data_IF_377355818506
#
_entry.id   IF_377355818506
#
_cell.length_a   1.000
_cell.length_b   1.000
_cell.length_c   1.000
_cell.angle_alpha   90.00
_cell.angle_beta   90.00
_cell.angle_gamma   90.00
#
_symmetry.space_group_name_H-M   'P 1'
#
loop_
_entity.id
_entity.type
_entity.pdbx_description
1 polymer ?
#
# COMPACT_ATOMS: atom_id res chain seq x y z
N UNK A 1 29.01 -47.70 -29.11
CA UNK A 1 29.95 -47.51 -30.47
C UNK A 1 29.13 -48.27 -31.53
N UNK A 2 28.69 -48.07 -32.26
CA UNK A 2 29.08 -46.59 -33.34
C UNK A 2 28.19 -45.61 -33.51
N UNK A 3 28.11 -44.36 -33.22
CA UNK A 3 29.01 -43.48 -34.30
C UNK A 3 28.43 -42.83 -35.32
N UNK A 4 28.48 -41.68 -35.59
CA UNK A 4 27.98 -40.85 -36.68
C UNK A 4 26.83 -40.77 -37.78
N UNK A 5 26.74 -39.40 -37.73
CA UNK A 5 27.22 -38.16 -37.82
C UNK A 5 26.25 -37.17 -38.47
N UNK A 6 26.25 -35.57 -37.95
CA UNK A 6 25.55 -34.71 -38.16
C UNK A 6 25.31 -33.80 -39.72
N UNK A 7 24.14 -33.46 -39.79
CA UNK A 7 24.34 -32.42 -41.37
C UNK A 7 23.22 -31.66 -40.68
N UNK A 8 23.81 -30.31 -40.69
CA UNK A 8 22.96 -28.87 -40.54
C UNK A 8 22.38 -28.22 -41.86
N UNK A 9 21.39 -27.48 -41.48
CA UNK A 9 20.86 -26.48 -42.54
C UNK A 9 20.67 -25.61 -42.03
N UNK A 10 21.16 -23.99 -42.66
CA UNK A 10 21.04 -22.73 -42.01
C UNK A 10 20.10 -22.33 -43.03
N UNK A 11 19.02 -21.67 -42.29
CA UNK A 11 18.27 -21.32 -43.19
C UNK A 11 17.84 -19.35 -42.46
N UNK A 12 18.53 -18.92 -43.86
CA UNK A 12 18.85 -17.41 -43.40
C UNK A 12 17.28 -16.21 -43.12
N UNK A 13 18.13 -15.26 -42.22
CA UNK A 13 17.11 -14.32 -41.93
C UNK A 13 16.21 -13.40 -42.92
N UNK A 14 14.82 -13.45 -43.25
CA UNK A 14 13.85 -12.62 -44.22
C UNK A 14 14.09 -10.86 -43.90
N UNK A 15 15.11 -10.36 -44.65
CA UNK A 15 15.18 -8.82 -44.78
C UNK A 15 13.87 -8.13 -45.68
N UNK A 16 13.14 -7.33 -44.76
CA UNK A 16 12.14 -6.42 -45.35
C UNK A 16 12.10 -5.21 -44.86
N UNK A 17 12.80 -4.27 -46.23
CA UNK A 17 12.72 -2.80 -45.73
C UNK A 17 11.38 -2.23 -46.19
N UNK A 18 11.43 -0.88 -45.60
CA UNK A 18 9.66 -0.16 -45.42
C UNK A 18 9.75 0.91 -47.08
N UNK A 19 8.59 0.52 -47.51
CA UNK A 19 8.08 1.76 -48.25
C UNK A 19 6.74 1.60 -48.59
N UNK A 20 6.02 3.06 -47.78
CA UNK A 20 4.87 3.47 -49.08
C UNK A 20 4.01 4.42 -48.29
N UNK A 21 4.59 5.52 -48.35
CA UNK A 21 3.94 6.93 -48.08
C UNK A 21 2.76 6.58 -48.64
N UNK A 22 1.41 7.16 -48.49
CA UNK A 22 0.33 8.05 -49.04
C UNK A 22 0.29 9.25 -48.39
N UNK A 23 0.20 10.39 -49.23
CA UNK A 23 -0.31 11.89 -48.98
C UNK A 23 -1.75 11.70 -49.11
N UNK A 24 -2.63 12.43 -47.68
CA UNK A 24 -3.91 12.98 -48.35
C UNK A 24 -3.80 14.09 -47.76
N UNK A 25 -4.07 15.21 -48.41
CA UNK A 25 -4.24 16.65 -48.38
C UNK A 25 -5.46 16.99 -48.03
N UNK A 26 -5.07 18.23 -46.95
CA UNK A 26 -6.06 19.38 -46.93
C UNK A 26 -7.38 19.46 -47.41
N UNK A 27 -8.19 19.71 -46.25
CA UNK A 27 -9.39 20.54 -46.47
C UNK A 27 -10.41 21.11 -44.78
N UNK A 28 -9.74 22.38 -44.59
CA UNK A 28 -10.47 22.80 -43.14
C UNK A 28 -11.85 23.81 -44.31
N UNK A 29 -12.85 23.86 -43.38
CA UNK A 29 -13.33 25.11 -43.81
C UNK A 29 -13.87 26.06 -42.55
N UNK A 30 -13.16 26.95 -42.57
CA UNK A 30 -13.75 28.52 -41.59
C UNK A 30 -15.69 28.18 -41.03
N UNK A 31 -16.10 28.40 -40.30
CA UNK A 31 -17.31 29.39 -40.37
C UNK A 31 -17.08 29.67 -38.67
N UNK A 32 -17.10 31.55 -38.45
CA UNK A 32 -17.49 32.49 -37.97
C UNK A 32 -17.70 33.06 -38.64
N UNK A 33 -18.54 34.80 -38.51
CA UNK A 33 -19.31 34.44 -37.37
C UNK A 33 -21.00 34.84 -37.58
N UNK A 34 -22.09 35.04 -36.87
CA UNK A 34 -23.34 35.90 -37.09
C UNK A 34 -23.83 36.27 -36.13
N UNK A 35 -23.45 37.50 -35.65
CA UNK A 35 -24.57 38.10 -34.73
C UNK A 35 -25.93 38.57 -34.60
N UNK A 36 -26.62 38.39 -34.26
CA UNK A 36 -27.52 40.40 -34.11
C UNK A 36 -28.19 40.37 -32.79
N UNK A 37 -28.10 41.74 -32.49
CA UNK A 37 -28.77 42.61 -32.06
C UNK A 37 -29.45 42.76 -30.17
N UNK A 38 -28.65 43.72 -29.83
CA UNK A 38 -29.43 44.90 -29.00
C UNK A 38 -31.10 44.69 -28.82
N UNK A 39 -30.64 44.60 -27.47
CA UNK A 39 -32.17 44.57 -26.86
C UNK A 39 -32.23 45.59 -25.15
N UNK A 40 -31.92 46.47 -24.89
CA UNK A 40 -31.69 47.73 -24.17
C UNK A 40 -33.11 47.19 -23.07
N UNK A 41 -32.74 46.83 -21.81
CA UNK A 41 -33.62 46.62 -20.53
C UNK A 41 -32.87 47.82 -19.69
N UNK A 42 -32.99 48.52 -19.31
CA UNK A 42 -32.39 49.51 -18.32
C UNK A 42 -33.47 48.77 -17.18
N UNK A 43 -32.84 48.22 -15.96
CA UNK A 43 -33.52 48.64 -14.06
C UNK A 43 -31.94 48.28 -13.29
N UNK A 44 -31.65 49.77 -12.96
CA UNK A 44 -31.60 49.90 -11.14
C UNK A 44 -30.00 48.91 -10.64
N UNK A 45 -29.22 49.87 -10.93
CA UNK A 45 -27.78 50.01 -10.15
C UNK A 45 -28.56 49.67 -8.49
N UNK A 46 -28.73 48.78 -7.60
CA UNK A 46 -28.64 49.25 -6.33
C UNK A 46 -27.70 49.05 -5.55
N UNK A 47 -26.98 50.73 -5.26
CA UNK A 47 -25.92 50.22 -4.50
C UNK A 47 -25.95 50.33 -2.99
N UNK A 48 -25.42 49.48 -2.41
CA UNK A 48 -25.55 49.32 -0.91
C UNK A 48 -24.34 49.44 -0.08
N UNK A 49 -24.24 50.62 0.69
CA UNK A 49 -22.92 51.13 1.15
C UNK A 49 -22.56 50.40 2.67
N UNK A 50 -21.24 50.06 2.12
CA UNK A 50 -20.79 49.31 3.58
C UNK A 50 -20.58 49.73 4.66
N UNK A 51 -19.91 48.94 5.97
CA UNK A 51 -20.66 49.16 7.40
C UNK A 51 -19.60 50.75 7.87
N UNK A 52 -20.20 50.69 9.11
CA UNK A 52 -19.76 52.19 9.95
C UNK A 52 -18.95 51.39 10.86
N UNK A 53 -17.51 52.04 10.84
CA UNK A 53 -17.23 51.76 12.50
C UNK A 53 -17.04 52.83 13.09
N UNK A 54 -17.01 53.16 14.18
CA UNK A 54 -16.56 54.08 15.33
C UNK A 54 -15.54 53.53 16.01
N UNK A 55 -13.96 54.50 16.26
CA UNK A 55 -13.17 54.74 16.83
C UNK A 55 -13.18 55.46 18.01
N UNK A 56 -12.49 56.06 18.61
CA UNK A 56 -11.70 54.92 19.86
C UNK A 56 -12.12 55.52 21.19
N UNK A 57 -11.47 54.42 22.67
CA UNK A 57 -11.26 54.89 23.97
C UNK A 57 -10.38 54.38 24.20
N UNK A 58 -9.39 55.07 24.57
CA UNK A 58 -8.10 54.96 25.28
C UNK A 58 -8.12 54.27 26.37
N UNK A 59 -7.45 52.68 26.95
CA UNK A 59 -6.52 52.95 28.10
C UNK A 59 -6.29 51.55 28.50
N UNK A 60 -4.94 51.35 28.21
CA UNK A 60 -4.33 50.41 28.93
C UNK A 60 -3.50 50.66 29.74
N UNK A 61 -2.78 49.83 31.13
CA UNK A 61 -1.51 49.19 30.53
C UNK A 61 -1.88 47.97 31.50
N UNK A 62 -0.98 47.35 30.70
CA UNK A 62 -0.56 45.73 30.56
C UNK A 62 -0.35 45.45 32.46
N UNK A 63 -0.74 44.24 32.87
CA UNK A 63 -0.26 43.53 33.99
C UNK A 63 0.77 42.42 33.65
N UNK A 64 2.17 42.36 33.31
CA UNK A 64 3.01 41.37 32.94
C UNK A 64 2.75 40.61 34.40
N UNK A 65 2.62 39.21 34.17
CA UNK A 65 2.98 38.14 34.79
C UNK A 65 4.33 37.82 35.34
N UNK A 66 4.94 38.46 36.51
CA UNK A 66 6.26 38.38 37.61
C UNK A 66 6.01 37.23 38.50
N UNK A 67 5.86 35.68 38.56
CA UNK A 67 5.77 35.03 39.57
C UNK A 67 7.65 34.89 40.03
N UNK A 68 7.62 35.72 40.69
CA UNK A 68 8.60 35.88 41.80
C UNK A 68 8.62 33.94 42.76
N UNK A 69 9.65 33.63 42.29
CA UNK A 69 10.21 32.46 43.20
C UNK A 69 11.32 32.38 44.46
N UNK A 70 11.00 32.61 45.40
CA UNK A 70 11.82 32.37 46.61
C UNK A 70 13.15 31.63 46.23
N UNK A 71 14.40 32.07 46.67
CA UNK A 71 15.40 31.23 47.02
C UNK A 71 15.22 30.95 48.38
N UNK A 72 15.30 29.24 48.70
CA UNK A 72 15.48 28.90 50.06
C UNK A 72 16.98 28.40 49.82
N UNK A 73 18.36 28.28 50.20
CA UNK A 73 19.62 28.28 50.76
C UNK A 73 18.97 26.95 51.35
N UNK A 74 19.15 25.78 51.36
CA UNK A 74 19.40 24.43 52.24
C UNK A 74 21.03 24.21 52.54
N UNK A 75 22.46 24.45 53.18
CA UNK A 75 23.27 23.45 53.64
C UNK A 75 22.80 22.64 54.02
N UNK A 76 24.17 21.79 54.39
CA UNK A 76 24.35 20.54 54.62
C UNK A 76 24.09 19.45 54.17
N UNK A 77 25.00 18.08 54.54
CA UNK A 77 26.98 18.06 54.51
C UNK A 77 27.36 17.12 53.71
N UNK A 78 28.78 16.66 53.70
CA UNK A 78 29.21 15.79 52.76
C UNK A 78 29.38 14.61 53.70
N UNK A 79 29.07 13.31 53.06
CA UNK A 79 28.96 12.12 53.04
C UNK A 79 29.79 11.26 51.98
N UNK A 80 31.22 11.29 52.37
CA UNK A 80 32.16 10.70 51.44
C UNK A 80 31.83 9.54 51.68
N UNK A 81 31.34 8.58 50.59
CA UNK A 81 31.73 7.12 49.93
C UNK A 81 32.77 6.99 48.98
N UNK A 82 33.80 6.12 50.26
CA UNK A 82 34.80 5.30 48.99
C UNK A 82 34.13 4.65 48.12
N UNK A 83 34.75 5.01 47.16
CA UNK A 83 34.89 3.85 45.73
C UNK A 83 36.07 3.13 45.55
N UNK A 84 35.45 1.87 46.32
CA UNK A 84 36.17 0.65 45.91
C UNK A 84 36.36 0.68 44.49
N UNK A 85 37.03 1.02 43.61
CA UNK A 85 37.68 0.13 42.20
C UNK A 85 37.84 -1.57 42.27
N UNK A 86 36.83 -2.35 41.75
CA UNK A 86 37.01 -3.33 41.72
C UNK A 86 35.87 -3.91 40.96
N UNK A 87 35.99 -3.48 39.42
CA UNK A 87 35.39 -4.15 38.77
C UNK A 87 35.79 -5.10 37.72
N UNK A 88 36.02 -6.31 37.96
CA UNK A 88 36.68 -6.87 37.39
C UNK A 88 36.11 -7.06 35.68
N UNK A 89 36.54 -6.75 35.02
CA UNK A 89 36.31 -7.22 33.70
C UNK A 89 36.35 -8.01 33.31
N UNK A 90 35.09 -9.48 32.99
CA UNK A 90 35.28 -10.02 32.34
C UNK A 90 34.98 -10.34 30.75
N UNK A 91 36.11 -10.10 29.66
CA UNK A 91 36.00 -9.85 28.64
C UNK A 91 35.60 -11.64 27.80
N UNK A 92 34.41 -11.52 27.79
CA UNK A 92 33.25 -12.14 26.71
C UNK A 92 33.74 -12.10 25.09
N UNK A 93 34.46 -12.54 24.27
CA UNK A 93 35.12 -12.68 23.50
C UNK A 93 34.05 -11.93 22.47
N UNK A 94 34.32 -10.97 21.87
CA UNK A 94 33.85 -10.20 21.12
C UNK A 94 32.78 -11.00 20.20
N UNK A 95 31.81 -11.14 19.76
CA UNK A 95 31.30 -12.19 19.04
C UNK A 95 31.17 -10.48 17.90
N UNK A 96 32.22 -10.80 16.96
CA UNK A 96 32.06 -10.47 15.34
C UNK A 96 30.71 -9.42 14.94
N UNK A 97 31.55 -8.07 15.87
CA UNK A 97 30.68 -6.52 14.54
C UNK A 97 31.03 -6.17 13.20
N UNK A 98 31.30 -7.38 12.88
CA UNK A 98 30.90 -7.61 11.27
C UNK A 98 30.12 -8.57 10.57
N UNK A 99 28.83 -8.98 11.61
CA UNK A 99 27.48 -9.05 11.17
C UNK A 99 26.50 -8.03 11.54
N UNK A 100 27.33 -6.66 11.12
CA UNK A 100 26.04 -5.45 11.28
C UNK A 100 26.57 -4.70 9.75
N UNK A 101 27.20 -5.48 8.67
CA UNK A 101 27.36 -5.32 7.30
C UNK A 101 26.18 -6.85 6.50
N UNK A 102 25.04 -6.59 7.71
CA UNK A 102 24.21 -7.49 6.73
C UNK A 102 23.89 -6.92 5.32
N UNK A 103 23.98 -8.16 4.25
CA UNK A 103 23.68 -7.80 3.07
C UNK A 103 22.17 -6.76 2.99
N UNK A 104 21.93 -6.17 1.87
CA UNK A 104 20.58 -5.55 1.75
C UNK A 104 19.47 -6.41 1.76
N UNK A 105 18.74 -6.45 3.12
CA UNK A 105 17.55 -7.26 3.78
C UNK A 105 17.19 -8.45 2.42
N UNK A 106 17.76 -8.91 1.60
CA UNK A 106 17.46 -10.45 0.40
C UNK A 106 16.87 -11.29 0.71
N UNK A 107 15.29 -11.47 -0.33
CA UNK A 107 14.75 -12.31 -0.48
C UNK A 107 15.14 -13.73 -0.19
N UNK A 108 15.27 -14.43 1.07
CA UNK A 108 15.69 -15.66 1.19
C UNK A 108 15.20 -17.25 0.20
N UNK A 109 16.06 -18.17 0.08
CA UNK A 109 15.51 -18.98 -1.42
C UNK A 109 14.65 -19.71 -1.14
N UNK A 110 13.56 -19.70 -1.84
CA UNK A 110 12.25 -21.13 -1.37
C UNK A 110 11.21 -19.76 -0.83
N UNK A 111 11.45 -18.66 -0.74
CA UNK A 111 10.25 -17.41 -0.13
C UNK A 111 9.92 -16.91 -1.71
N UNK A 112 8.22 -16.36 -1.56
CA UNK A 112 7.46 -16.07 -2.65
C UNK A 112 8.30 -14.46 -3.19
N UNK A 113 8.53 -14.01 -4.19
CA UNK A 113 8.86 -12.74 -4.43
C UNK A 113 7.85 -11.86 -5.40
N UNK A 114 7.70 -10.81 -5.44
CA UNK A 114 6.74 -10.55 -6.40
C UNK A 114 7.08 -10.28 -8.11
N UNK A 115 6.51 -10.96 -8.97
CA UNK A 115 6.64 -11.29 -10.11
C UNK A 115 7.01 -9.60 -10.67
N UNK A 116 8.49 -10.02 -12.04
CA UNK A 116 8.32 -8.98 -12.01
C UNK A 116 7.31 -8.26 -13.39
N UNK A 117 6.80 -9.04 -13.45
CA UNK A 117 5.03 -8.88 -15.08
C UNK A 117 4.62 -7.91 -13.83
N UNK A 118 4.32 -7.52 -12.75
CA UNK A 118 3.37 -6.33 -12.58
C UNK A 118 4.12 -5.66 -11.56
N UNK A 119 5.62 -5.19 -11.79
CA UNK A 119 6.05 -4.28 -11.34
C UNK A 119 5.61 -2.68 -12.24
N UNK A 120 4.64 -2.51 -12.65
CA UNK A 120 4.21 -1.58 -13.11
C UNK A 120 4.31 -0.12 -12.81
N UNK A 121 4.84 1.07 -12.51
CA UNK A 121 4.53 1.91 -12.62
C UNK A 121 3.34 2.81 -12.42
N UNK A 122 2.77 3.12 -11.16
CA UNK A 122 1.44 3.69 -10.65
C UNK A 122 1.69 5.17 -11.16
N UNK A 123 0.89 5.58 -12.32
CA UNK A 123 1.09 7.39 -12.89
C UNK A 123 0.09 7.85 -11.89
N UNK A 124 0.25 9.07 -11.30
CA UNK A 124 -0.23 10.15 -10.65
C UNK A 124 -0.87 11.51 -11.24
N UNK A 125 -1.21 12.26 -10.85
CA UNK A 125 -1.55 13.62 -11.04
C UNK A 125 -1.62 14.76 -9.79
N UNK A 126 -1.00 15.41 -9.08
CA UNK A 126 -1.23 15.96 -8.12
C UNK A 126 -2.78 16.60 -8.37
N UNK A 127 -3.43 17.08 -7.48
CA UNK A 127 -4.44 17.62 -6.66
C UNK A 127 -4.09 18.83 -5.53
N UNK A 128 -5.03 19.84 -5.92
CA UNK A 128 -5.16 21.02 -5.34
C UNK A 128 -6.21 21.06 -3.95
N UNK A 129 -7.25 20.31 -4.55
CA UNK A 129 -8.48 20.25 -3.77
C UNK A 129 -9.25 19.09 -3.60
N UNK A 130 -9.02 18.84 -2.26
CA UNK A 130 -10.54 17.81 -1.44
C UNK A 130 -12.09 18.03 -1.55
N UNK A 131 -12.96 16.88 -1.04
CA UNK A 131 -14.06 16.70 -0.73
C UNK A 131 -14.95 15.95 -2.11
N UNK A 132 -15.90 16.12 -1.52
CA UNK A 132 -17.12 15.64 -2.29
C UNK A 132 -17.23 15.40 -4.12
N UNK A 133 -17.34 17.20 -4.37
CA UNK A 133 -18.00 17.24 -5.23
C UNK A 133 -16.47 17.41 -6.20
N UNK A 134 -15.04 17.64 -5.97
CA UNK A 134 -13.96 17.36 -6.26
C UNK A 134 -13.75 15.91 -6.81
N UNK A 135 -14.27 14.87 -5.76
CA UNK A 135 -14.25 13.28 -6.04
C UNK A 135 -15.35 13.30 -7.12
N UNK A 136 -15.96 13.15 -7.23
CA UNK A 136 -17.27 12.87 -8.16
C UNK A 136 -16.77 13.61 -9.44
N UNK A 137 -16.54 15.16 -9.74
CA UNK A 137 -15.83 15.47 -11.36
C UNK A 137 -14.42 14.57 -11.88
N UNK A 138 -13.87 14.18 -10.71
CA UNK A 138 -12.03 13.39 -11.05
C UNK A 138 -12.81 11.88 -11.64
N UNK A 139 -13.64 11.60 -10.74
CA UNK A 139 -14.41 10.07 -11.22
C UNK A 139 -15.30 10.38 -12.44
N UNK A 140 -16.06 10.88 -12.79
CA UNK A 140 -16.66 11.00 -13.80
C UNK A 140 -15.49 12.01 -15.15
N UNK A 141 -14.38 11.90 -14.91
CA UNK A 141 -13.28 12.25 -15.55
C UNK A 141 -12.44 10.88 -16.03
N UNK A 142 -13.23 9.92 -15.58
CA UNK A 142 -11.94 8.78 -15.37
C UNK A 142 -10.82 8.10 -14.64
N UNK A 143 -10.53 9.00 -13.58
CA UNK A 143 -9.82 9.44 -12.64
C UNK A 143 -9.96 8.70 -10.90
N UNK A 144 -9.32 8.51 -10.52
CA UNK A 144 -9.28 8.26 -8.85
C UNK A 144 -8.95 9.34 -8.30
N UNK A 145 -10.01 9.78 -6.82
CA UNK A 145 -9.14 10.82 -5.78
C UNK A 145 -8.14 9.34 -5.33
N UNK A 146 -6.88 9.94 -4.58
CA UNK A 146 -6.45 9.31 -4.01
C UNK A 146 -5.39 10.15 -3.23
N UNK A 147 -4.78 9.76 -1.98
CA UNK A 147 -3.94 10.52 -1.03
C UNK A 147 -2.92 9.53 -0.76
N UNK A 148 -1.71 10.43 -0.89
CA UNK A 148 -0.19 10.05 0.04
C UNK A 148 0.34 10.60 1.18
N UNK A 149 0.62 9.74 1.81
CA UNK A 149 0.68 10.29 3.46
C UNK A 149 2.09 9.30 3.89
N UNK A 150 3.04 10.32 4.60
CA UNK A 150 3.90 9.66 4.82
C UNK A 150 3.69 9.39 6.73
N UNK A 151 4.49 8.27 7.21
CA UNK A 151 4.65 7.16 8.55
C UNK A 151 5.79 7.59 8.90
N UNK A 152 5.77 9.13 9.85
CA UNK A 152 6.67 9.61 10.77
C UNK A 152 7.12 8.94 11.95
N UNK A 153 5.67 8.22 12.79
CA UNK A 153 5.82 7.49 13.47
C UNK A 153 5.04 6.51 14.12
N UNK A 154 4.44 5.86 12.80
CA UNK A 154 3.35 4.83 13.31
C UNK A 154 1.96 5.28 13.53
N UNK A 155 1.35 6.81 12.76
CA UNK A 155 0.44 7.33 13.19
C UNK A 155 0.36 7.88 11.75
N UNK A 156 -1.31 8.02 11.98
CA UNK A 156 -1.80 8.41 9.62
C UNK A 156 -1.22 10.10 9.99
N UNK A 157 -0.36 10.72 10.06
CA UNK A 157 0.28 11.84 10.12
C UNK A 157 0.37 12.95 9.69
N UNK A 158 2.08 12.04 8.91
CA UNK A 158 2.33 13.04 7.95
C UNK A 158 2.72 13.30 6.80
N UNK A 159 2.80 15.08 6.21
CA UNK A 159 2.88 15.49 5.00
C UNK A 159 1.84 14.58 4.09
N UNK A 160 0.80 14.93 4.00
CA UNK A 160 -0.14 14.44 2.94
C UNK A 160 -0.15 15.37 1.96
N UNK A 161 -0.10 14.39 0.64
CA UNK A 161 -0.51 15.05 -0.77
C UNK A 161 -1.78 13.98 -1.36
N UNK A 162 -1.96 14.73 -2.36
CA UNK A 162 -3.51 14.75 -2.80
C UNK A 162 -2.90 14.50 -4.09
N UNK A 163 -3.10 13.27 -4.47
CA UNK A 163 -3.07 12.79 -6.04
C UNK A 163 -4.18 11.98 -6.55
N UNK A 164 -4.56 12.41 -7.76
CA UNK A 164 -5.40 11.96 -8.54
C UNK A 164 -4.74 10.63 -9.86
N UNK A 165 -5.05 9.08 -9.59
CA UNK A 165 -4.99 8.30 -10.47
C UNK A 165 -5.61 7.30 -11.55
N UNK A 166 -5.11 7.17 -12.97
CA UNK A 166 -6.09 6.61 -13.51
C UNK A 166 -6.88 5.36 -13.24
N UNK A 167 -8.22 5.45 -13.49
CA UNK A 167 -9.54 4.69 -12.65
C UNK A 167 -9.17 3.13 -14.00
N UNK A 168 -8.70 3.21 -14.97
CA UNK A 168 -8.36 2.40 -15.72
C UNK A 168 -6.79 1.35 -15.02
N UNK A 169 -5.91 1.79 -14.91
CA UNK A 169 -5.02 1.51 -14.24
C UNK A 169 -4.96 1.03 -13.21
N UNK A 170 -5.60 1.76 -11.72
CA UNK A 170 -6.47 0.82 -10.89
C UNK A 170 -7.11 -0.57 -10.86
N UNK A 171 -7.79 0.01 -11.52
CA UNK A 171 -8.81 -1.36 -11.49
C UNK A 171 -8.14 -2.55 -12.41
N UNK A 172 -7.23 -2.31 -13.60
CA UNK A 172 -6.55 -3.43 -13.98
C UNK A 172 -5.13 -4.20 -13.12
N UNK A 173 -5.17 -3.36 -12.32
CA UNK A 173 -4.00 -4.06 -11.14
C UNK A 173 -5.21 -4.60 -9.78
N UNK A 174 -6.38 -3.89 -9.82
CA UNK A 174 -6.84 -4.68 -8.58
C UNK A 174 -7.55 -5.61 -9.33
N UNK A 175 -7.53 -6.01 -10.54
CA UNK A 175 -8.32 -7.24 -11.25
C UNK A 175 -7.50 -8.38 -11.40
N UNK A 176 -6.53 -7.90 -11.96
CA UNK A 176 -5.04 -8.80 -11.77
C UNK A 176 -4.91 -9.40 -11.12
N UNK A 177 -4.35 -8.76 -9.79
CA UNK A 177 -3.67 -9.35 -8.33
C UNK A 177 -4.69 -9.58 -7.61
N UNK A 178 -6.01 -9.04 -7.83
CA UNK A 178 -6.92 -9.46 -6.25
C UNK A 178 -6.36 -8.04 -5.33
N UNK A 179 -7.95 -8.02 -4.93
CA UNK A 179 -7.64 -6.71 -3.34
C UNK A 179 -6.50 -6.85 -2.69
N UNK A 180 -6.45 -8.51 -1.96
CA UNK A 180 -5.52 -8.27 -0.75
C UNK A 180 -4.16 -7.97 -1.35
N UNK A 181 -3.94 -8.65 -2.28
CA UNK A 181 -2.21 -8.81 -2.97
C UNK A 181 -2.36 -7.47 -3.60
N UNK A 182 -2.94 -6.56 -3.95
CA UNK A 182 -3.02 -5.00 -4.80
C UNK A 182 -2.55 -4.71 -2.89
N UNK A 183 -2.95 -4.77 -2.06
CA UNK A 183 -2.50 -4.01 -1.13
C UNK A 183 -1.06 -4.55 -0.13
N UNK A 184 -0.83 -5.64 -0.22
CA UNK A 184 0.40 -6.21 0.42
C UNK A 184 1.52 -5.93 -0.27
N UNK A 185 1.59 -5.35 -2.10
CA UNK A 185 3.07 -5.02 -2.94
C UNK A 185 3.14 -3.62 -2.83
N UNK A 186 4.31 -3.48 -3.14
CA UNK A 186 4.47 -2.37 -3.13
C UNK A 186 4.61 -1.89 -4.90
N UNK A 187 4.71 -0.27 -5.28
CA UNK A 187 4.53 0.14 -6.39
C UNK A 187 5.63 1.15 -6.26
N UNK A 188 5.83 1.58 -7.49
CA UNK A 188 6.29 3.01 -7.61
C UNK A 188 5.59 3.99 -7.90
N UNK A 189 4.74 4.95 -7.96
CA UNK A 189 4.07 5.74 -7.87
C UNK A 189 5.24 7.44 -8.55
N UNK A 190 4.58 7.45 -9.68
CA UNK A 190 5.16 8.73 -10.35
C UNK A 190 4.50 9.50 -10.64
N UNK A 191 4.37 10.47 -10.16
CA UNK A 191 3.40 12.22 -10.20
C UNK A 191 4.01 13.07 -11.13
N UNK A 192 2.71 13.16 -12.19
CA UNK A 192 3.50 14.02 -13.46
C UNK A 192 2.32 15.20 -13.29
N UNK A 193 2.94 16.55 -13.84
CA UNK A 193 2.51 17.98 -13.58
C UNK A 193 1.55 17.77 -14.13
N UNK A 194 0.71 17.45 -15.67
CA UNK A 194 -0.51 17.41 -16.35
C UNK A 194 -1.36 16.32 -16.33
N UNK A 195 -0.63 15.34 -17.29
CA UNK A 195 -1.82 14.47 -18.13
C UNK A 195 -0.48 12.98 -17.63
N UNK A 196 -1.00 11.92 -17.11
CA UNK A 196 -0.58 10.94 -16.66
C UNK A 196 0.44 10.59 -18.35
N UNK A 197 1.86 10.67 -18.01
CA UNK A 197 2.95 10.18 -19.10
C UNK A 197 3.04 11.05 -20.05
N UNK A 198 2.65 12.22 -20.07
CA UNK A 198 2.19 13.32 -21.15
C UNK A 198 3.23 14.52 -21.06
N UNK A 199 3.48 14.85 -19.65
CA UNK A 199 4.14 15.88 -18.63
C UNK A 199 5.61 16.13 -18.34
N UNK A 200 5.89 16.54 -16.75
CA UNK A 200 7.20 16.41 -16.80
C UNK A 200 7.61 15.65 -15.20
N UNK A 201 7.76 15.01 -14.76
CA UNK A 201 7.82 13.85 -13.83
C UNK A 201 8.42 14.83 -12.29
N UNK A 202 7.54 14.77 -11.54
CA UNK A 202 7.46 15.95 -10.59
C UNK A 202 8.35 15.12 -9.40
N UNK A 203 7.88 13.38 -8.95
CA UNK A 203 8.30 12.66 -8.01
C UNK A 203 7.93 11.50 -8.34
N UNK A 204 8.75 10.78 -8.19
CA UNK A 204 8.79 9.14 -7.84
C UNK A 204 8.94 8.33 -7.10
N UNK A 205 8.08 7.97 -5.95
CA UNK A 205 7.76 7.62 -4.83
C UNK A 205 7.48 6.29 -4.66
N UNK A 206 8.22 5.28 -3.96
CA UNK A 206 8.15 4.28 -3.57
C UNK A 206 6.75 4.33 -2.90
N UNK A 207 5.75 3.29 -2.74
CA UNK A 207 4.25 3.47 -2.24
C UNK A 207 3.76 2.55 -2.17
N UNK A 208 3.26 1.87 -0.76
CA UNK A 208 2.56 1.02 -0.18
C UNK A 208 0.73 1.11 -0.27
N UNK A 209 -0.10 0.35 -1.29
CA UNK A 209 -1.44 0.77 -1.14
C UNK A 209 -1.83 0.58 0.49
N UNK A 210 -2.53 1.31 0.88
CA UNK A 210 -3.07 1.21 2.45
C UNK A 210 -4.63 0.69 2.31
N UNK A 211 -5.09 1.51 1.39
CA UNK A 211 -6.35 0.80 1.47
C UNK A 211 -7.20 1.13 -0.03
N UNK A 212 -8.13 0.25 -0.71
CA UNK A 212 -9.19 0.62 -1.81
C UNK A 212 -10.39 0.33 -1.25
N UNK A 213 -11.12 1.45 -1.97
CA UNK A 213 -12.66 1.41 -1.79
C UNK A 213 -13.09 1.34 -3.04
N UNK A 214 -13.66 0.53 -3.43
CA UNK A 214 -13.92 -0.52 -4.19
C UNK A 214 -16.12 0.11 -4.19
N UNK A 215 -16.10 0.28 -5.26
CA UNK A 215 -18.31 0.44 -5.98
C UNK A 215 -18.44 -1.02 -5.82
N UNK A 216 -19.74 -1.12 -4.85
CA UNK A 216 -20.70 -2.54 -4.69
C UNK A 216 -20.74 -2.96 -5.80
N UNK A 217 -21.38 -2.36 -6.72
CA UNK A 217 -21.81 -2.85 -7.46
C UNK A 217 -21.05 -3.38 -9.47
N UNK A 218 -20.15 -2.70 -9.17
CA UNK A 218 -19.57 -2.17 -10.62
C UNK A 218 -18.08 -2.18 -10.35
N UNK A 219 -17.81 -2.65 -9.50
CA UNK A 219 -16.34 -2.93 -8.54
C UNK A 219 -15.25 -2.09 -9.25
N UNK A 220 -15.73 -0.45 -9.53
CA UNK A 220 -15.03 0.45 -10.16
C UNK A 220 -13.86 1.28 -8.81
N UNK A 221 -12.75 1.66 -9.00
CA UNK A 221 -12.10 1.85 -7.39
C UNK A 221 -12.65 3.51 -7.53
N UNK A 222 -13.33 3.63 -6.25
CA UNK A 222 -13.93 5.20 -5.36
C UNK A 222 -12.65 6.07 -4.97
N UNK A 223 -11.63 5.21 -4.62
CA UNK A 223 -10.54 5.80 -3.62
C UNK A 223 -9.17 4.80 -3.26
N UNK A 224 -8.32 5.36 -3.32
CA UNK A 224 -6.79 4.51 -3.38
C UNK A 224 -6.49 5.46 -2.13
N UNK A 225 -5.56 4.74 -1.01
CA UNK A 225 -4.82 5.23 0.16
C UNK A 225 -3.52 4.90 -0.20
N UNK A 226 -2.74 5.68 -0.56
CA UNK A 226 -0.73 5.13 -0.52
C UNK A 226 0.00 5.48 0.70
N UNK A 227 0.65 4.87 0.79
CA UNK A 227 1.76 5.02 2.02
C UNK A 227 2.79 5.39 1.61
N UNK A 228 3.52 6.25 1.65
CA UNK A 228 4.94 6.15 1.43
C UNK A 228 5.95 5.28 1.75
N UNK A 229 6.89 4.43 1.38
CA UNK A 229 7.62 3.27 1.89
C UNK A 229 9.24 3.41 1.43
N UNK A 230 9.90 4.11 2.26
CA UNK A 230 11.37 4.27 1.93
C UNK A 230 11.91 2.98 2.37
N UNK A 231 13.18 2.46 2.26
CA UNK A 231 13.45 0.80 2.22
C UNK A 231 13.76 0.77 3.81
N UNK A 232 14.17 1.97 4.50
CA UNK A 232 14.01 2.15 5.89
C UNK A 232 13.46 2.05 7.13
N UNK A 233 11.73 2.18 6.08
CA UNK A 233 11.00 1.94 6.97
C UNK A 233 10.34 0.74 7.21
N UNK A 234 9.86 0.73 8.53
CA UNK A 234 8.69 -0.72 9.32
C UNK A 234 7.49 -0.52 9.02
N UNK A 235 6.94 -0.94 7.94
CA UNK A 235 5.42 -1.36 7.45
C UNK A 235 4.65 -2.21 8.15
N UNK A 236 3.39 -1.64 8.21
CA UNK A 236 2.49 -2.41 9.10
C UNK A 236 1.86 -3.11 8.04
N UNK A 237 1.83 -4.24 7.43
CA UNK A 237 1.32 -4.85 5.91
C UNK A 237 0.38 -6.27 6.70
N UNK A 238 -0.76 -5.91 5.71
CA UNK A 238 -1.76 -7.23 5.76
C UNK A 238 -1.02 -8.30 4.68
N UNK A 239 -0.48 -9.25 5.16
CA UNK A 239 0.24 -10.70 3.57
C UNK A 239 -1.23 -11.42 3.96
N UNK A 240 -1.29 -11.45 2.70
CA UNK A 240 -2.36 -12.80 2.42
C UNK A 240 -1.90 -14.15 2.08
N UNK A 241 -2.52 -15.14 2.84
CA UNK A 241 -2.08 -16.11 2.46
C UNK A 241 -2.41 -17.51 1.32
N UNK A 242 -1.48 -17.65 0.61
CA UNK A 242 -2.13 -18.84 -0.37
C UNK A 242 -1.95 -20.26 0.48
N UNK A 243 -3.19 -20.80 -0.01
CA UNK A 243 -3.43 -22.46 0.58
C UNK A 243 -2.82 -23.03 -0.64
N UNK A 244 -2.09 -24.32 -0.65
CA UNK A 244 -1.39 -25.49 -1.28
C UNK A 244 -1.66 -26.24 -0.63
N UNK A 245 -2.03 -27.10 -1.75
CA UNK A 245 -1.95 -29.08 -1.20
C UNK A 245 -3.10 -29.57 -0.81
N UNK A 246 -4.40 -28.80 -0.94
CA UNK A 246 -5.71 -28.95 -0.59
C UNK A 246 -6.10 -30.48 -1.46
N UNK A 247 -5.83 -30.75 -2.42
CA UNK A 247 -5.73 -32.38 -3.25
C UNK A 247 -4.74 -33.60 -2.33
N UNK A 248 -4.01 -33.44 -1.58
CA UNK A 248 -3.10 -33.85 -1.14
C UNK A 248 -3.41 -34.19 0.10
N UNK A 249 -4.02 -33.31 0.49
CA UNK A 249 -4.65 -33.52 2.22
C UNK A 249 -5.59 -34.40 2.34
N UNK A 250 -5.34 -35.59 3.15
CA UNK A 250 -5.78 -36.78 4.16
C UNK A 250 -7.29 -36.23 4.36
N UNK A 251 -7.10 -35.41 5.38
CA UNK A 251 -8.34 -34.55 5.86
C UNK A 251 -9.80 -34.35 4.64
N UNK A 252 -9.68 -33.95 3.58
CA UNK A 252 -10.29 -33.36 2.74
C UNK A 252 -10.42 -34.19 1.44
N UNK A 253 -9.39 -35.63 1.25
CA UNK A 253 -9.75 -36.61 1.00
C UNK A 253 -10.98 -37.67 1.62
N UNK A 254 -11.01 -37.47 2.77
CA UNK A 254 -12.12 -38.00 3.76
C UNK A 254 -13.13 -37.42 3.37
N UNK A 255 -13.25 -36.72 2.63
CA UNK A 255 -14.77 -35.76 2.00
C UNK A 255 -15.15 -34.54 3.85
N UNK A 256 -13.95 -34.59 4.53
CA UNK A 256 -14.13 -32.87 5.39
C UNK A 256 -14.41 -31.86 4.45
N UNK A 257 -14.55 -30.69 4.88
CA UNK A 257 -14.83 -29.73 5.10
C UNK A 257 -13.17 -28.35 5.08
N UNK A 258 -12.79 -27.67 4.17
CA UNK A 258 -11.76 -27.07 4.25
C UNK A 258 -12.18 -25.51 4.61
N UNK A 259 -12.03 -25.28 6.32
CA UNK A 259 -12.55 -24.26 7.20
C UNK A 259 -11.39 -22.84 6.74
N UNK A 260 -11.38 -21.72 6.10
CA UNK A 260 -10.47 -20.62 5.76
C UNK A 260 -10.76 -19.35 7.45
N UNK A 261 -10.64 -19.83 8.28
CA UNK A 261 -10.26 -18.60 9.56
C UNK A 261 -9.94 -16.90 8.98
N UNK A 262 -8.89 -17.46 8.54
CA UNK A 262 -8.13 -16.02 8.11
C UNK A 262 -7.77 -16.17 6.66
N UNK A 263 -7.77 -15.53 5.95
CA UNK A 263 -6.85 -14.81 4.41
C UNK A 263 -5.58 -13.95 4.51
N UNK A 264 -5.71 -13.58 5.32
CA UNK A 264 -4.82 -12.19 5.34
C UNK A 264 -4.19 -12.13 6.91
N UNK A 265 -2.93 -12.30 7.22
CA UNK A 265 -2.40 -11.91 8.74
C UNK A 265 -1.41 -10.85 8.60
N UNK A 266 -1.83 -9.62 9.81
CA UNK A 266 -0.70 -8.41 9.75
C UNK A 266 0.62 -9.06 10.02
N UNK A 267 1.66 -8.08 9.89
CA UNK A 267 2.71 -8.03 10.11
C UNK A 267 3.32 -6.66 10.21
N UNK A 268 4.53 -6.76 10.86
CA UNK A 268 5.64 -5.40 10.71
C UNK A 268 6.77 -6.05 10.15
N UNK A 269 6.99 -5.46 8.89
CA UNK A 269 8.05 -5.98 7.61
C UNK A 269 8.47 -4.36 7.63
N UNK A 270 10.11 -4.95 7.49
CA UNK A 270 11.09 -4.08 6.73
C UNK A 270 10.56 -3.99 5.07
N UNK A 271 11.02 -2.22 4.83
CA UNK A 271 10.08 -2.17 3.23
C UNK A 271 10.60 -2.65 2.11
N UNK A 272 12.04 -3.26 2.25
CA UNK A 272 12.53 -4.06 1.40
C UNK A 272 12.27 -5.73 1.14
N UNK A 273 12.28 -6.02 2.10
CA UNK A 273 11.27 -7.70 2.05
C UNK A 273 9.66 -7.70 2.52
N UNK A 274 8.98 -7.38 1.47
CA UNK A 274 7.75 -7.49 1.94
C UNK A 274 6.74 -8.56 0.65
N UNK A 275 6.45 -9.78 1.52
CA UNK A 275 6.42 -10.90 0.62
C UNK A 275 5.19 -10.84 0.00
N UNK A 276 4.79 -10.83 -1.16
CA UNK A 276 3.41 -10.80 -1.99
C UNK A 276 2.37 -11.57 -1.86
N UNK A 277 2.77 -13.03 -0.76
CA UNK A 277 1.60 -13.95 -0.10
C UNK A 277 2.70 -14.72 0.62
N UNK A 278 2.03 -15.61 1.48
CA UNK A 278 2.51 -16.25 2.44
C UNK A 278 2.04 -18.03 2.13
N UNK A 279 3.08 -18.70 1.47
CA UNK A 279 2.30 -20.70 1.69
C UNK A 279 1.91 -21.00 2.65
N UNK A 280 0.91 -21.76 2.65
CA UNK A 280 0.55 -22.67 3.86
C UNK A 280 -0.08 -23.76 3.17
N UNK A 281 1.02 -24.51 3.86
CA UNK A 281 0.72 -26.11 3.46
C UNK A 281 -0.33 -27.14 3.71
N UNK A 282 -1.47 -27.57 3.19
CA UNK A 282 -2.33 -28.23 3.55
C UNK A 282 -2.27 -29.99 3.45
N UNK A 283 -1.52 -30.29 2.76
CA UNK A 283 -1.13 -31.68 2.38
C UNK A 283 -0.78 -32.83 3.73
N UNK A 284 -0.42 -32.10 5.01
CA UNK A 284 -0.45 -33.11 6.06
C UNK A 284 -1.70 -32.95 7.31
N UNK A 285 -2.56 -31.98 6.38
CA UNK A 285 -3.60 -31.67 7.93
C UNK A 285 -5.08 -32.93 7.54
N UNK A 286 -5.04 -33.33 8.92
CA UNK A 286 -6.26 -34.07 8.86
C UNK A 286 -7.40 -33.59 9.78
N UNK A 287 -8.80 -34.06 9.78
CA UNK A 287 -10.11 -33.58 10.26
C UNK A 287 -9.72 -32.98 11.34
N UNK A 288 -10.27 -32.38 12.29
CA UNK A 288 -9.88 -31.93 12.71
C UNK A 288 -8.81 -31.25 13.66
N UNK A 289 -7.73 -31.22 12.72
CA UNK A 289 -6.69 -30.37 12.58
C UNK A 289 -6.52 -28.87 12.52
N UNK A 290 -6.19 -28.27 13.07
CA UNK A 290 -5.80 -26.46 12.88
C UNK A 290 -4.62 -25.86 12.65
N UNK A 291 -4.37 -25.11 11.60
CA UNK A 291 -2.86 -24.56 11.58
C UNK A 291 -2.88 -22.82 12.64
N UNK A 292 -2.11 -22.58 12.77
CA UNK A 292 -2.22 -21.79 14.15
C UNK A 292 -1.37 -20.24 13.28
N UNK A 293 -1.10 -19.34 13.42
CA UNK A 293 0.31 -18.38 13.49
C UNK A 293 0.87 -18.49 13.45
N UNK A 294 1.83 -19.13 14.54
CA UNK A 294 2.97 -19.65 14.78
C UNK A 294 3.95 -20.77 13.98
N UNK A 295 3.21 -21.53 13.20
CA UNK A 295 3.17 -22.52 12.12
C UNK A 295 3.47 -21.85 10.59
N UNK A 296 3.53 -20.96 10.44
CA UNK A 296 3.75 -20.17 9.26
C UNK A 296 5.17 -20.29 8.77
N UNK A 297 5.68 -20.67 7.79
CA UNK A 297 6.75 -20.38 7.15
C UNK A 297 7.11 -19.01 6.90
N UNK A 298 7.71 -18.15 7.20
CA UNK A 298 8.17 -16.88 7.18
C UNK A 298 9.09 -16.52 7.48
N UNK A 299 9.95 -15.28 6.87
CA UNK A 299 11.77 -14.91 6.92
C UNK A 299 11.39 -13.73 8.13
N UNK A 300 12.35 -14.25 9.16
CA UNK A 300 12.76 -13.76 10.11
C UNK A 300 12.64 -12.24 10.13
N UNK A 301 12.81 -11.57 9.78
CA UNK A 301 12.76 -10.05 9.66
C UNK A 301 11.00 -9.76 9.63
N UNK A 302 9.94 -10.85 9.87
CA UNK A 302 8.64 -10.35 9.74
C UNK A 302 8.19 -10.50 10.91
N UNK A 303 7.85 -9.18 12.35
CA UNK A 303 7.39 -9.79 13.32
C UNK A 303 5.39 -9.74 13.35
N UNK A 304 5.41 -10.51 13.46
CA UNK A 304 3.71 -11.27 13.71
C UNK A 304 3.38 -9.69 14.71
N UNK A 305 2.09 -9.17 14.63
CA UNK A 305 1.33 -8.49 15.22
C UNK A 305 0.21 -8.62 15.89
N UNK A 306 -0.27 -10.18 15.90
CA UNK A 306 -1.34 -11.00 16.45
C UNK A 306 -0.31 -11.49 17.17
N UNK A 307 -1.33 -12.55 17.76
CA UNK A 307 -1.67 -13.54 19.21
C UNK A 307 -0.79 -15.20 18.57
N UNK A 308 0.34 -15.21 18.41
CA UNK A 308 0.85 -16.84 17.88
C UNK A 308 -0.06 -17.63 18.06
N UNK A 309 -1.24 -17.94 18.86
CA UNK A 309 -2.06 -19.17 18.66
C UNK A 309 -3.10 -19.05 18.25
N UNK A 310 -3.44 -17.79 17.66
CA UNK A 310 -5.09 -17.84 16.73
C UNK A 310 -4.75 -18.84 15.51
N UNK A 311 -5.64 -19.13 15.48
CA UNK A 311 -6.01 -20.38 13.94
C UNK A 311 -5.83 -19.50 12.92
N UNK A 312 -6.06 -20.18 12.04
CA UNK A 312 -5.94 -19.20 10.24
C UNK A 312 -6.83 -20.78 9.46
N UNK A 313 -6.41 -21.87 9.73
CA UNK A 313 -7.42 -22.32 8.53
C UNK A 313 -7.62 -23.90 9.81
N UNK A 314 -9.03 -24.63 9.73
CA UNK A 314 -9.04 -25.56 10.10
C UNK A 314 -9.90 -26.71 8.82
N UNK A 315 -9.52 -28.21 9.05
CA UNK A 315 -10.18 -28.84 8.52
C UNK A 315 -11.30 -29.36 9.18
N UNK A 316 -12.48 -29.38 9.12
CA UNK A 316 -13.66 -29.65 9.72
C UNK A 316 -14.52 -30.71 9.10
N UNK A 317 -14.86 -31.90 10.11
CA UNK A 317 -15.50 -33.53 10.14
C UNK A 317 -17.04 -32.73 8.50
N UNK A 318 -17.31 -33.49 7.66
CA UNK A 318 -18.49 -33.53 7.54
C UNK A 318 -19.72 -34.38 8.76
N UNK A 319 -20.75 -33.18 8.59
CA UNK A 319 -21.67 -33.74 9.60
C UNK A 319 -22.36 -34.72 9.06
N UNK A 320 -22.25 -36.42 9.53
CA UNK A 320 -22.98 -37.05 9.43
C UNK A 320 -24.61 -37.05 8.72
N UNK A 321 -24.88 -38.00 7.95
CA UNK A 321 -26.19 -37.50 7.14
C UNK A 321 -27.11 -38.38 8.09
N UNK A 322 -28.30 -37.40 9.09
CA UNK A 322 -29.30 -38.05 9.51
C UNK A 322 -29.81 -39.21 9.01
N UNK A 323 -29.44 -40.66 9.98
CA UNK A 323 -29.90 -42.09 9.52
C UNK A 323 -31.37 -41.75 10.05
N UNK A 324 -32.09 -41.54 9.14
CA UNK A 324 -33.88 -41.77 9.05
C UNK A 324 -33.78 -43.08 9.92
N UNK A 325 -34.33 -43.16 11.39
CA UNK A 325 -34.61 -44.78 11.96
C UNK A 325 -35.88 -44.91 11.19
N UNK A 326 -35.84 -45.91 10.54
CA UNK A 326 -36.66 -46.83 10.07
C UNK A 326 -37.43 -47.30 11.66
N UNK A 327 -38.78 -46.59 11.94
CA UNK A 327 -39.79 -47.42 12.87
C UNK A 327 -40.06 -48.21 12.24
N UNK A 328 -39.53 -49.44 12.94
CA UNK A 328 -39.97 -51.12 12.57
C UNK A 328 -41.27 -51.02 12.72
N UNK A 329 -42.33 -51.84 12.28
CA UNK A 329 -44.00 -52.22 12.19
C UNK A 329 -44.44 -52.81 13.73
#
# INVERSE_FOLDING_TARGET
MPSYHVTGSPFRPNTYSPHKALNITLSSPLHSPRTPKDGHHHRRVAFFPPPKNPTPRDDQPAAALLLRRPLQTLTLPLLRRHFSASAAAVSAPDHNIDELLSPPFDYLPGHPRPDAKHDEGIFAVPRDSSGRHFAAKERKAGRVPAIVFEQENGQEGGNKRLVSVPSKQIRKLVDHLGRSFFLSRLFRLQVWSEQAGQGDLIESVRVLPRKVHLHAGTDEPLNVTFMRAPSSALLKIDVPLMYIGEDASPGLRKGAYFNTIKRTVKFLCPADIVPPYIEVDLSELDVGQKLLMRDLIVHPALKLLQSPDQPICSIIGSRAPDQKKEKSK
#
